data_IF_767113654839
#
_entry.id   IF_767113654839
#
_cell.length_a   1.000
_cell.length_b   1.000
_cell.length_c   1.000
_cell.angle_alpha   90.00
_cell.angle_beta   90.00
_cell.angle_gamma   90.00
#
_symmetry.space_group_name_H-M   'P 1'
#
loop_
_entity.id
_entity.type
_entity.pdbx_description
1 polymer ?
#
# COMPACT_ATOMS: atom_id res chain seq x y z
N UNK A 1 48.42 -32.45 -11.05
CA UNK A 1 47.39 -32.17 -12.50
C UNK A 1 46.39 -31.09 -11.84
N UNK A 2 47.46 -30.07 -12.47
CA UNK A 2 46.64 -28.38 -12.50
C UNK A 2 45.83 -28.68 -13.42
N UNK A 3 43.95 -28.42 -13.12
CA UNK A 3 42.99 -27.89 -13.83
C UNK A 3 42.30 -26.74 -13.75
N UNK A 4 43.26 -25.87 -13.79
CA UNK A 4 42.96 -24.30 -13.95
C UNK A 4 41.18 -24.02 -14.79
N UNK A 5 40.33 -23.46 -13.85
CA UNK A 5 38.48 -23.32 -14.62
C UNK A 5 38.25 -22.11 -14.10
N UNK A 6 38.81 -21.12 -15.00
CA UNK A 6 38.25 -19.80 -15.45
C UNK A 6 36.91 -19.06 -14.84
N UNK A 7 37.03 -18.32 -14.11
CA UNK A 7 35.74 -17.41 -13.77
C UNK A 7 35.14 -16.75 -15.09
N UNK A 8 33.79 -16.86 -15.70
CA UNK A 8 32.79 -16.13 -16.49
C UNK A 8 32.11 -15.67 -15.67
N UNK A 9 32.23 -13.98 -16.03
CA UNK A 9 31.79 -12.44 -15.84
C UNK A 9 30.48 -12.63 -15.37
N UNK A 10 30.20 -11.58 -14.38
CA UNK A 10 29.42 -10.99 -13.93
C UNK A 10 28.85 -9.54 -15.11
N UNK A 11 27.75 -9.62 -14.90
CA UNK A 11 27.24 -8.64 -15.78
C UNK A 11 26.89 -7.46 -15.56
N UNK A 12 26.97 -6.80 -14.32
CA UNK A 12 27.10 -5.47 -13.47
C UNK A 12 27.67 -4.84 -12.69
N UNK A 13 28.26 -3.83 -14.04
CA UNK A 13 29.21 -2.67 -13.74
C UNK A 13 28.33 -1.15 -13.75
N UNK A 14 28.41 -0.74 -12.90
CA UNK A 14 27.31 0.59 -12.97
C UNK A 14 28.05 1.99 -13.82
N UNK A 15 27.24 2.03 -14.67
CA UNK A 15 27.67 3.18 -15.51
C UNK A 15 27.76 4.55 -14.97
N UNK A 16 28.77 5.05 -15.33
CA UNK A 16 29.05 6.78 -14.84
C UNK A 16 28.60 7.60 -15.94
N UNK A 17 27.93 8.34 -15.85
CA UNK A 17 26.96 9.38 -16.90
C UNK A 17 28.25 10.16 -17.09
N UNK A 18 28.44 10.94 -18.57
CA UNK A 18 29.70 11.91 -18.70
C UNK A 18 28.67 13.25 -18.53
N UNK A 19 29.73 14.26 -18.34
CA UNK A 19 29.47 15.48 -18.05
C UNK A 19 28.47 16.23 -19.04
N UNK A 20 27.93 17.17 -18.70
CA UNK A 20 26.87 18.00 -19.30
C UNK A 20 27.44 19.11 -20.45
N UNK A 21 26.40 18.89 -21.47
CA UNK A 21 27.01 19.75 -22.72
C UNK A 21 26.47 21.27 -22.55
N UNK A 22 26.82 22.23 -22.16
CA UNK A 22 26.53 23.50 -22.84
C UNK A 22 26.78 24.14 -24.25
N UNK A 23 25.98 25.14 -24.40
CA UNK A 23 25.45 26.28 -26.23
C UNK A 23 24.86 25.71 -26.74
N UNK A 24 23.77 26.85 -27.21
CA UNK A 24 23.84 28.09 -26.87
C UNK A 24 22.41 28.89 -26.98
N UNK A 25 22.12 30.17 -26.41
CA UNK A 25 20.80 30.88 -26.08
C UNK A 25 20.78 31.47 -27.68
N UNK A 26 19.57 31.76 -27.80
CA UNK A 26 18.59 32.52 -28.86
C UNK A 26 17.64 33.93 -28.36
N UNK A 27 17.09 34.74 -29.14
CA UNK A 27 17.13 35.61 -28.55
C UNK A 27 15.45 35.82 -27.70
N UNK A 28 14.98 36.66 -26.80
CA UNK A 28 14.01 37.23 -26.52
C UNK A 28 13.08 37.94 -27.30
N UNK A 29 11.69 37.20 -27.62
CA UNK A 29 10.72 38.41 -28.01
C UNK A 29 9.69 38.89 -26.67
N UNK A 30 9.61 39.35 -26.18
CA UNK A 30 8.36 40.60 -25.77
C UNK A 30 7.15 40.12 -25.24
N UNK A 31 6.81 40.54 -24.43
CA UNK A 31 5.90 40.53 -23.30
C UNK A 31 4.52 40.19 -24.39
N UNK A 32 4.21 39.33 -24.07
CA UNK A 32 2.10 38.96 -24.01
C UNK A 32 1.69 38.67 -22.76
N UNK A 33 0.68 39.45 -22.43
CA UNK A 33 -0.39 39.48 -21.31
C UNK A 33 -0.84 37.87 -21.63
N UNK A 34 -0.79 36.93 -21.56
CA UNK A 34 -1.92 35.89 -21.50
C UNK A 34 -1.46 35.05 -20.32
N UNK A 35 -2.94 34.65 -19.41
CA UNK A 35 -3.48 34.01 -18.65
C UNK A 35 -2.44 32.52 -18.00
N UNK A 36 -2.37 32.56 -16.58
CA UNK A 36 -1.91 31.73 -16.20
C UNK A 36 -2.86 30.62 -15.97
N UNK A 37 -2.42 29.25 -15.76
CA UNK A 37 -3.24 28.16 -16.21
C UNK A 37 -4.13 27.99 -14.65
N UNK A 38 -4.98 28.10 -14.46
CA UNK A 38 -5.70 27.99 -13.08
C UNK A 38 -5.22 26.87 -12.86
N UNK A 39 -4.60 26.34 -11.76
CA UNK A 39 -4.57 25.53 -10.67
C UNK A 39 -5.98 24.89 -10.30
N UNK A 40 -6.77 23.75 -10.89
CA UNK A 40 -7.96 23.46 -10.84
C UNK A 40 -7.44 23.23 -9.00
N UNK A 41 -8.86 24.25 -8.16
CA UNK A 41 -8.59 24.03 -7.07
C UNK A 41 -9.97 22.81 -6.01
N UNK A 42 -9.96 22.39 -7.65
CA UNK A 42 -11.15 20.50 -7.37
C UNK A 42 -9.71 19.51 -6.47
N UNK A 43 -8.55 19.32 -6.95
CA UNK A 43 -7.92 18.28 -6.05
C UNK A 43 -7.17 18.71 -4.58
N UNK A 44 -7.35 20.13 -4.24
CA UNK A 44 -6.69 20.37 -3.10
C UNK A 44 -7.61 20.17 -1.92
N UNK A 45 -8.90 20.06 -1.86
CA UNK A 45 -10.02 20.01 -0.46
C UNK A 45 -10.66 18.49 -0.25
N UNK A 46 -9.90 17.48 -0.88
CA UNK A 46 -10.29 16.34 -0.24
C UNK A 46 -9.17 15.94 0.39
N UNK A 47 -9.09 16.75 1.96
CA UNK A 47 -7.89 16.65 3.12
C UNK A 47 -8.03 14.67 3.06
N UNK A 48 -6.96 13.98 2.33
CA UNK A 48 -6.84 13.13 2.23
C UNK A 48 -6.76 12.22 3.66
N UNK A 49 -8.12 11.55 4.43
CA UNK A 49 -8.83 11.40 5.69
C UNK A 49 -7.64 10.02 5.93
N UNK A 50 -6.52 9.97 5.44
CA UNK A 50 -5.70 9.16 5.84
C UNK A 50 -5.56 8.22 7.04
N UNK A 51 -5.32 6.91 6.98
CA UNK A 51 -5.11 6.15 7.93
C UNK A 51 -4.15 5.05 8.13
N UNK A 52 -3.49 5.56 8.90
CA UNK A 52 -1.85 5.16 9.21
C UNK A 52 -1.23 4.38 9.59
N UNK A 53 -0.04 3.12 9.73
CA UNK A 53 0.51 2.24 10.74
C UNK A 53 1.23 2.96 11.27
N UNK A 54 0.34 2.47 12.71
CA UNK A 54 1.22 2.86 13.89
C UNK A 54 2.31 2.79 14.17
N UNK A 55 2.97 1.55 13.63
CA UNK A 55 4.65 1.42 13.68
C UNK A 55 5.58 2.35 12.79
N UNK A 56 4.79 2.92 12.17
CA UNK A 56 5.93 3.47 10.84
C UNK A 56 5.15 4.95 9.89
N UNK A 57 3.86 4.67 10.45
CA UNK A 57 3.30 5.86 9.64
C UNK A 57 3.40 6.02 8.42
N UNK A 58 3.68 4.89 7.67
CA UNK A 58 3.05 4.76 6.23
C UNK A 58 1.60 5.16 5.87
N UNK A 59 1.03 5.22 4.89
CA UNK A 59 -0.31 5.17 4.60
C UNK A 59 -0.98 4.15 4.25
N UNK A 60 -1.91 3.62 4.37
CA UNK A 60 -2.47 2.38 4.71
C UNK A 60 -3.80 2.19 3.88
N UNK A 61 -4.79 3.09 4.09
CA UNK A 61 -5.76 2.81 3.77
C UNK A 61 -6.52 4.53 3.91
N UNK A 62 -7.56 4.68 3.51
CA UNK A 62 -8.61 5.82 3.73
C UNK A 62 -9.86 5.61 4.55
N UNK A 63 -10.36 6.21 5.19
CA UNK A 63 -11.78 6.39 5.35
C UNK A 63 -12.96 6.32 4.89
N UNK A 64 -12.63 7.11 3.18
CA UNK A 64 -13.67 5.94 2.87
C UNK A 64 -13.62 4.96 2.15
N UNK A 65 -12.68 4.04 2.21
CA UNK A 65 -12.27 2.60 1.77
C UNK A 65 -12.88 1.87 2.80
N UNK A 66 -13.49 2.42 3.78
CA UNK A 66 -14.50 1.82 5.46
C UNK A 66 -15.60 0.93 4.73
N UNK A 67 -15.78 -0.05 4.35
CA UNK A 67 -17.17 -0.74 4.10
C UNK A 67 -17.78 -1.84 5.52
N UNK A 68 -18.98 -2.13 5.02
CA UNK A 68 -19.61 -3.09 5.53
C UNK A 68 -19.44 -4.43 5.04
N UNK A 69 -19.04 -5.46 5.87
CA UNK A 69 -19.30 -6.98 6.16
C UNK A 69 -20.36 -7.67 6.99
N UNK A 70 -20.60 -8.11 6.30
CA UNK A 70 -22.19 -8.81 7.09
C UNK A 70 -22.64 -8.13 8.02
N UNK A 71 -23.15 -7.24 7.45
CA UNK A 71 -23.93 -5.91 8.07
C UNK A 71 -23.20 -5.04 9.41
N UNK A 72 -21.97 -5.15 9.32
CA UNK A 72 -20.83 -3.73 10.50
C UNK A 72 -19.77 -3.91 9.46
N UNK A 73 -18.99 -2.35 9.94
CA UNK A 73 -18.01 -1.83 9.37
C UNK A 73 -16.64 -2.06 10.85
N UNK A 74 -17.13 -2.57 11.57
CA UNK A 74 -16.08 -3.14 12.96
C UNK A 74 -16.36 -4.79 13.20
N UNK A 75 -15.58 -5.37 13.54
CA UNK A 75 -15.77 -7.12 14.40
C UNK A 75 -14.85 -7.57 15.58
N UNK A 76 -15.69 -7.64 16.36
CA UNK A 76 -14.46 -8.11 17.60
C UNK A 76 -14.17 -10.33 17.57
N UNK A 77 -13.21 -10.29 16.98
CA UNK A 77 -12.84 -11.94 17.25
C UNK A 77 -11.80 -12.33 17.71
N UNK A 78 -11.93 -13.74 18.48
CA UNK A 78 -11.37 -14.41 18.86
C UNK A 78 -10.60 -15.27 18.39
N UNK A 79 -8.89 -15.86 17.93
CA UNK A 79 -8.40 -16.53 17.01
C UNK A 79 -8.14 -17.86 17.95
N UNK A 80 -7.85 -19.05 17.13
CA UNK A 80 -7.89 -20.15 17.81
C UNK A 80 -6.99 -20.27 19.36
N UNK A 81 -5.87 -19.37 19.03
CA UNK A 81 -4.80 -19.24 20.05
C UNK A 81 -5.75 -18.46 21.44
N UNK A 82 -6.88 -18.02 21.36
CA UNK A 82 -7.71 -17.40 21.90
C UNK A 82 -6.98 -15.66 22.14
N UNK A 83 -6.75 -15.21 21.27
CA UNK A 83 -5.88 -13.73 21.09
C UNK A 83 -7.60 -13.47 20.31
N UNK A 84 -7.91 -11.88 21.30
CA UNK A 84 -8.73 -11.29 20.80
C UNK A 84 -8.20 -10.10 19.82
N UNK A 85 -9.01 -9.94 18.43
CA UNK A 85 -8.73 -8.77 17.57
C UNK A 85 -10.04 -7.81 17.38
N UNK A 86 -9.93 -6.23 17.28
CA UNK A 86 -11.02 -5.35 17.02
C UNK A 86 -10.74 -5.24 15.53
N UNK A 87 -11.36 -5.76 14.61
CA UNK A 87 -10.98 -5.40 13.19
C UNK A 87 -11.94 -4.05 12.78
N UNK A 88 -11.33 -3.25 11.33
CA UNK A 88 -12.04 -2.63 11.03
C UNK A 88 -11.98 -3.63 9.43
N UNK A 89 -13.38 -3.06 8.70
CA UNK A 89 -13.29 -3.64 7.41
C UNK A 89 -13.27 -2.68 5.97
N UNK A 90 -12.66 -2.88 5.59
CA UNK A 90 -11.42 -2.22 4.44
C UNK A 90 -12.18 -2.11 3.08
N UNK A 91 -12.57 -1.71 1.61
CA UNK A 91 -12.36 -2.20 0.13
C UNK A 91 -11.30 -2.28 -0.31
N UNK A 92 -10.35 -0.77 -0.27
CA UNK A 92 -9.13 -0.81 -0.48
C UNK A 92 -7.57 -0.87 0.91
N UNK A 93 -6.63 -1.15 0.70
CA UNK A 93 -5.53 -0.83 1.76
C UNK A 93 -4.41 -0.75 1.07
N UNK A 94 -4.10 -0.11 0.23
CA UNK A 94 -2.73 0.05 -0.59
C UNK A 94 -1.45 -0.50 0.11
N UNK A 95 -1.33 0.15 1.31
CA UNK A 95 -0.34 0.26 1.98
C UNK A 95 -0.08 -1.14 2.87
N UNK A 96 -1.17 -2.01 2.16
CA UNK A 96 -1.07 -3.53 2.75
C UNK A 96 -0.98 -4.40 1.74
N UNK A 97 -0.06 -4.96 2.24
CA UNK A 97 0.60 -6.62 1.24
C UNK A 97 -0.22 -7.85 1.66
N UNK A 98 -0.89 -8.61 0.85
CA UNK A 98 -0.97 -10.15 1.42
C UNK A 98 0.16 -11.07 1.28
N UNK A 99 0.27 -11.71 2.40
CA UNK A 99 1.19 -12.52 2.33
C UNK A 99 1.33 -14.36 2.36
N UNK A 100 1.70 -15.01 1.80
CA UNK A 100 1.48 -16.32 1.84
C UNK A 100 -0.05 -17.09 1.22
N UNK A 101 0.08 -18.14 1.20
CA UNK A 101 -1.29 -19.27 0.48
C UNK A 101 -2.55 -18.37 1.26
N UNK A 102 -3.68 -18.63 0.64
CA UNK A 102 -4.73 -18.48 0.73
C UNK A 102 -4.86 -19.45 2.05
N UNK A 103 -5.75 -19.35 3.33
CA UNK A 103 -6.22 -20.26 4.24
C UNK A 103 -7.89 -19.91 4.35
N UNK A 104 -8.51 -21.21 4.50
CA UNK A 104 -10.17 -21.02 4.79
C UNK A 104 -9.80 -21.46 6.20
N UNK A 105 -9.04 -21.70 6.56
CA UNK A 105 -9.31 -22.44 8.42
C UNK A 105 -9.62 -21.15 9.22
N UNK A 106 -10.50 -21.63 9.82
CA UNK A 106 -10.87 -20.51 11.16
C UNK A 106 -11.26 -19.46 10.73
N UNK A 107 -11.92 -19.35 9.13
CA UNK A 107 -12.22 -17.73 8.86
C UNK A 107 -13.44 -17.06 9.73
N UNK A 108 -13.23 -16.09 10.14
CA UNK A 108 -14.59 -15.16 10.62
C UNK A 108 -15.77 -15.09 9.77
N UNK A 109 -15.29 -15.12 8.18
CA UNK A 109 -16.07 -14.41 7.05
C UNK A 109 -16.42 -15.88 6.49
N UNK A 110 -17.77 -16.28 6.36
CA UNK A 110 -18.15 -17.77 5.51
C UNK A 110 -18.14 -17.57 4.26
N UNK A 111 -16.92 -18.15 3.39
CA UNK A 111 -17.39 -17.93 2.13
C UNK A 111 -15.81 -17.36 1.70
N UNK A 112 -15.19 -17.07 2.48
CA UNK A 112 -13.58 -16.25 2.10
C UNK A 112 -12.48 -17.08 3.32
N UNK A 113 -11.66 -16.90 1.81
CA UNK A 113 -10.47 -18.07 2.68
C UNK A 113 -9.11 -16.15 2.96
N UNK A 114 -8.50 -15.97 3.92
CA UNK A 114 -7.63 -15.03 4.44
C UNK A 114 -5.91 -15.62 4.06
N UNK A 115 -5.78 -14.45 3.64
CA UNK A 115 -4.05 -13.86 3.77
C UNK A 115 -4.06 -13.07 4.58
N UNK A 116 -2.53 -13.31 5.49
CA UNK A 116 -2.41 -12.55 6.78
C UNK A 116 -1.63 -11.28 5.86
N UNK A 117 -2.18 -9.95 5.98
CA UNK A 117 -2.13 -8.65 5.77
C UNK A 117 -0.75 -8.16 6.42
N UNK A 118 -0.01 -7.49 5.87
CA UNK A 118 1.24 -6.63 6.21
C UNK A 118 1.72 -5.36 5.90
N UNK A 119 2.22 -4.74 6.98
CA UNK A 119 2.52 -3.30 6.42
C UNK A 119 3.45 -3.05 4.98
N UNK A 120 3.43 -2.43 4.26
CA UNK A 120 4.27 -2.41 2.87
C UNK A 120 5.87 -2.09 3.34
N UNK A 121 5.52 -1.12 4.20
CA UNK A 121 6.51 0.33 4.80
C UNK A 121 7.28 -0.52 5.90
N UNK A 122 6.89 -1.71 6.86
CA UNK A 122 7.54 -2.22 7.72
C UNK A 122 7.35 -3.43 7.86
N UNK A 123 6.70 -4.40 7.39
CA UNK A 123 6.46 -5.73 7.67
C UNK A 123 5.33 -5.90 8.83
N UNK A 124 4.75 -4.90 9.45
CA UNK A 124 4.32 -5.14 10.70
C UNK A 124 2.50 -5.86 10.52
N UNK A 125 2.32 -6.69 11.09
CA UNK A 125 0.89 -7.59 10.94
C UNK A 125 0.07 -6.65 11.08
N UNK A 126 -0.89 -6.02 9.93
CA UNK A 126 -1.86 -4.89 10.16
C UNK A 126 -3.29 -5.96 10.27
N UNK A 127 -3.78 -6.99 9.89
CA UNK A 127 -4.69 -7.51 9.75
C UNK A 127 -5.03 -8.91 8.47
N UNK A 128 -5.51 -8.84 7.71
CA UNK A 128 -5.79 -10.16 7.05
C UNK A 128 -6.53 -9.57 5.35
N UNK A 129 -6.38 -9.80 4.77
CA UNK A 129 -6.91 -9.73 3.30
C UNK A 129 -7.63 -11.23 3.17
N UNK A 130 -9.38 -10.70 2.97
CA UNK A 130 -10.07 -11.67 2.63
C UNK A 130 -10.50 -12.01 1.54
N UNK A 131 -10.53 -12.56 0.57
CA UNK A 131 -10.84 -13.51 -0.81
C UNK A 131 -11.76 -14.19 -1.24
N UNK A 132 -12.79 -14.07 -2.09
CA UNK A 132 -13.59 -15.53 -1.85
C UNK A 132 -13.90 -15.59 -3.72
N UNK A 133 -14.25 -17.14 -3.98
CA UNK A 133 -14.16 -17.57 -5.53
C UNK A 133 -15.06 -16.81 -6.44
N UNK A 134 -15.73 -16.11 -5.92
CA UNK A 134 -16.39 -15.16 -6.55
C UNK A 134 -15.75 -13.99 -7.05
N UNK A 135 -14.86 -13.45 -6.62
CA UNK A 135 -14.05 -11.87 -6.86
C UNK A 135 -14.54 -11.19 -5.66
N UNK A 136 -14.91 -11.23 -4.57
CA UNK A 136 -15.30 -10.58 -3.81
C UNK A 136 -13.82 -10.44 -2.70
N UNK A 137 -13.68 -9.58 -2.20
CA UNK A 137 -12.40 -9.52 -1.62
C UNK A 137 -12.47 -8.13 -0.41
N UNK A 138 -11.72 -8.14 0.29
CA UNK A 138 -11.56 -7.15 1.46
C UNK A 138 -10.43 -6.84 2.41
N UNK A 139 -10.67 -5.92 2.99
CA UNK A 139 -9.09 -6.05 4.03
C UNK A 139 -9.95 -6.10 5.36
N UNK A 140 -9.58 -6.90 6.27
CA UNK A 140 -9.93 -7.19 7.96
C UNK A 140 -8.58 -6.38 8.45
N UNK A 141 -8.45 -5.12 8.76
CA UNK A 141 -7.14 -4.40 9.68
C UNK A 141 -7.50 -4.48 11.20
N UNK A 142 -6.65 -4.66 11.50
CA UNK A 142 -6.57 -4.84 13.86
C UNK A 142 -6.38 -2.87 14.07
N UNK A 143 -7.75 -2.74 14.44
CA UNK A 143 -7.97 -1.25 14.80
C UNK A 143 -6.70 -0.36 15.56
N UNK A 144 -6.44 -1.59 16.37
CA UNK A 144 -5.06 -1.24 17.47
C UNK A 144 -3.59 -0.96 16.75
N UNK A 145 -3.58 -1.13 15.67
CA UNK A 145 -2.58 -1.08 14.83
C UNK A 145 -2.56 -0.43 13.59
N UNK A 146 -3.58 0.57 14.03
CA UNK A 146 -3.58 1.58 13.31
C UNK A 146 -3.41 3.48 13.66
N UNK A 147 -3.58 4.22 13.26
CA UNK A 147 -3.87 6.00 13.26
C UNK A 147 -4.92 6.27 12.44
N UNK A 148 -5.94 6.65 12.97
CA UNK A 148 -6.60 7.58 12.08
C UNK A 148 -6.74 8.92 12.07
N UNK A 149 -7.32 9.63 11.11
CA UNK A 149 -6.99 11.14 11.26
C UNK A 149 -8.40 11.40 12.40
N UNK A 150 -8.33 12.56 13.00
CA UNK A 150 -8.78 13.63 13.98
C UNK A 150 -10.19 13.73 13.67
#
# INVERSE_FOLDING_TARGET
MCLEGTNPDSPYSPQRLPPTIWLKTPPTPEKGEDTAPEGSPLAEEAEERLILCRECLSPITREEEQTSMSGASQHTFANPAGIVFTIGCFSAAEGCAPVGPPSDEFTWFPGFAWRVGICRGCLAHLGWYFSAPSGAAFWGLILDHLIFPP
#
